data_IF_053913784368
#
_entry.id   IF_053913784368
#
_cell.length_a   1.000
_cell.length_b   1.000
_cell.length_c   1.000
_cell.angle_alpha   90.00
_cell.angle_beta   90.00
_cell.angle_gamma   90.00
#
_symmetry.space_group_name_H-M   'P 1'
#
loop_
_entity.id
_entity.type
_entity.pdbx_description
1 polymer ?
#
# COMPACT_ATOMS: atom_id res chain seq x y z
N UNK A 1 -14.65 -54.90 16.94
CA UNK A 1 -15.93 -54.18 17.94
C UNK A 1 -15.18 -53.54 18.39
N UNK A 2 -13.51 -52.88 18.58
CA UNK A 2 -11.83 -52.75 18.86
C UNK A 2 -10.95 -51.82 18.36
N UNK A 3 -11.93 -51.02 16.92
CA UNK A 3 -11.07 -50.35 16.69
C UNK A 3 -11.54 -48.68 16.07
N UNK A 4 -12.72 -48.71 16.32
CA UNK A 4 -13.08 -47.33 16.30
C UNK A 4 -13.08 -46.41 17.27
N UNK A 5 -12.79 -46.87 18.43
CA UNK A 5 -12.63 -46.54 19.94
C UNK A 5 -11.36 -45.77 20.53
N UNK A 6 -10.51 -46.40 19.63
CA UNK A 6 -9.05 -45.67 19.48
C UNK A 6 -8.93 -44.42 18.85
N UNK A 7 -9.52 -43.88 17.76
CA UNK A 7 -9.61 -42.54 16.64
C UNK A 7 -10.21 -41.59 17.33
N UNK A 8 -10.87 -41.78 18.70
CA UNK A 8 -11.50 -40.82 18.83
C UNK A 8 -11.31 -40.12 20.41
N UNK A 9 -10.07 -40.69 20.53
CA UNK A 9 -9.18 -40.01 22.40
C UNK A 9 -7.87 -39.16 21.69
N UNK A 10 -7.41 -39.46 20.55
CA UNK A 10 -6.44 -38.48 20.16
C UNK A 10 -6.48 -36.93 19.25
N UNK A 11 -8.34 -36.65 19.38
CA UNK A 11 -8.43 -35.62 18.54
C UNK A 11 -8.37 -34.46 19.61
N UNK A 12 -9.25 -34.75 20.81
CA UNK A 12 -9.40 -34.18 21.99
C UNK A 12 -7.86 -33.68 22.90
N UNK A 13 -7.13 -33.90 22.08
CA UNK A 13 -5.49 -33.51 23.41
C UNK A 13 -4.90 -32.12 22.54
N UNK A 14 -4.99 -31.76 21.48
CA UNK A 14 -4.24 -30.21 20.52
C UNK A 14 -4.98 -29.32 20.71
N UNK A 15 -5.97 -28.41 21.07
CA UNK A 15 -6.39 -27.45 21.64
C UNK A 15 -5.69 -27.03 23.01
N UNK A 16 -4.64 -27.81 23.63
CA UNK A 16 -4.93 -26.88 25.18
C UNK A 16 -2.92 -26.11 25.45
N UNK A 17 -2.42 -26.03 24.34
CA UNK A 17 -0.72 -25.18 25.02
C UNK A 17 -0.81 -24.29 23.50
N UNK A 18 -1.24 -22.65 24.20
CA UNK A 18 -1.18 -21.71 23.72
C UNK A 18 -1.78 -20.92 24.93
N UNK A 19 -0.78 -21.05 25.84
CA UNK A 19 -1.21 -19.65 26.97
C UNK A 19 0.11 -19.64 27.09
N UNK A 20 0.91 -18.15 27.13
CA UNK A 20 1.51 -17.73 28.04
C UNK A 20 3.01 -17.11 27.09
N UNK A 21 3.14 -15.78 26.66
CA UNK A 21 4.12 -15.17 26.45
C UNK A 21 3.83 -14.04 27.22
N UNK A 22 3.62 -13.71 28.33
CA UNK A 22 3.73 -12.38 29.13
C UNK A 22 4.81 -11.73 29.18
N UNK A 23 5.37 -10.81 28.22
CA UNK A 23 6.70 -10.31 27.90
C UNK A 23 6.61 -9.14 29.61
N UNK A 24 7.29 -9.25 30.42
CA UNK A 24 7.52 -8.67 31.32
C UNK A 24 8.15 -7.07 31.38
N UNK A 25 7.76 -5.98 31.31
CA UNK A 25 8.15 -5.11 31.16
C UNK A 25 9.49 -4.55 32.34
N UNK A 26 10.31 -4.34 31.84
CA UNK A 26 11.29 -3.50 32.80
C UNK A 26 11.15 -2.92 33.02
N UNK A 27 10.77 -1.98 33.87
CA UNK A 27 10.56 -0.65 34.17
C UNK A 27 11.94 -0.53 34.45
N UNK A 28 12.41 0.69 33.53
CA UNK A 28 14.16 1.99 33.34
C UNK A 28 13.33 2.97 34.36
N UNK A 29 14.61 2.83 35.60
CA UNK A 29 14.79 4.13 36.07
C UNK A 29 15.08 4.73 35.82
N UNK A 30 14.37 5.96 35.73
CA UNK A 30 14.94 7.30 35.12
C UNK A 30 15.61 7.66 36.21
N UNK A 31 16.77 8.13 36.22
CA UNK A 31 17.73 8.59 37.04
C UNK A 31 18.15 10.21 36.50
N UNK A 32 17.26 10.69 37.56
CA UNK A 32 17.62 11.84 37.35
C UNK A 32 18.64 12.59 37.68
N UNK A 33 19.51 12.87 36.50
CA UNK A 33 20.74 13.63 36.57
C UNK A 33 20.03 15.21 36.97
N UNK A 34 20.38 15.65 37.69
CA UNK A 34 19.92 17.23 37.92
C UNK A 34 21.54 17.82 37.86
N UNK A 35 21.09 18.56 36.51
CA UNK A 35 22.19 19.73 35.83
C UNK A 35 22.13 21.00 36.62
N UNK A 36 22.87 21.33 38.00
CA UNK A 36 22.69 22.58 38.50
C UNK A 36 22.82 23.69 37.07
N UNK A 37 21.90 24.27 37.23
CA UNK A 37 21.99 25.82 36.14
C UNK A 37 22.95 26.24 36.48
N UNK A 38 23.84 27.02 35.78
CA UNK A 38 24.91 27.99 36.79
C UNK A 38 23.90 29.03 35.93
N UNK A 39 23.79 30.17 36.91
CA UNK A 39 22.92 31.33 37.91
C UNK A 39 23.68 32.22 36.53
N UNK A 40 23.52 32.57 35.30
CA UNK A 40 24.13 33.92 35.33
C UNK A 40 23.53 34.93 35.55
N UNK A 41 24.43 35.88 36.01
CA UNK A 41 24.18 37.30 36.70
C UNK A 41 24.29 37.66 35.23
N UNK A 42 23.06 38.76 34.98
CA UNK A 42 22.80 39.69 34.04
C UNK A 42 23.05 40.94 34.76
N UNK A 43 24.34 41.62 34.23
CA UNK A 43 24.56 42.75 34.60
C UNK A 43 23.79 43.50 34.34
N UNK A 44 22.60 44.24 34.13
CA UNK A 44 22.16 45.66 33.73
C UNK A 44 23.57 46.94 33.18
N UNK A 45 23.94 46.74 32.18
CA UNK A 45 24.37 47.83 31.46
C UNK A 45 24.68 47.71 29.92
N UNK A 46 24.24 47.59 28.79
CA UNK A 46 24.55 47.47 27.53
C UNK A 46 23.09 47.31 26.65
N UNK A 47 22.57 48.58 26.92
CA UNK A 47 21.34 48.73 26.20
C UNK A 47 21.86 49.22 24.45
N UNK A 48 22.23 48.05 24.03
CA UNK A 48 22.47 47.95 22.51
C UNK A 48 21.25 48.20 21.74
N UNK A 49 20.73 49.49 21.47
CA UNK A 49 20.02 49.53 20.74
C UNK A 49 20.25 48.67 19.14
N UNK A 50 19.47 47.76 19.19
CA UNK A 50 19.73 46.78 17.98
C UNK A 50 18.63 47.53 17.20
N UNK A 51 19.15 47.58 16.37
CA UNK A 51 18.20 48.66 14.95
C UNK A 51 17.54 47.55 14.17
N UNK A 52 16.38 47.24 15.00
CA UNK A 52 15.39 45.51 14.57
C UNK A 52 14.54 46.17 13.17
N UNK A 53 14.82 47.52 12.76
CA UNK A 53 14.08 48.55 11.92
C UNK A 53 14.11 47.92 10.54
N UNK A 54 15.36 46.92 10.39
CA UNK A 54 16.13 46.17 8.94
C UNK A 54 15.93 44.74 8.21
N UNK A 55 15.44 44.29 9.53
CA UNK A 55 15.64 42.77 9.02
C UNK A 55 14.14 42.03 8.65
N UNK A 56 13.40 43.40 8.65
CA UNK A 56 12.05 42.73 8.00
C UNK A 56 11.72 43.06 6.23
N UNK A 57 12.78 43.43 5.47
CA UNK A 57 12.71 43.46 4.18
C UNK A 57 13.34 42.64 3.86
N UNK A 58 14.42 41.95 4.03
CA UNK A 58 15.25 40.36 3.43
C UNK A 58 14.41 39.20 3.52
N UNK A 59 13.46 38.65 4.43
CA UNK A 59 13.06 37.36 4.27
C UNK A 59 11.99 37.33 2.91
N UNK A 60 13.34 37.06 1.55
CA UNK A 60 12.45 36.50 0.69
C UNK A 60 11.89 35.62 0.88
N UNK A 61 10.55 35.55 0.28
CA UNK A 61 9.35 34.26 0.55
C UNK A 61 10.14 33.09 -0.16
N UNK A 62 10.78 32.59 1.11
CA UNK A 62 10.96 30.78 0.45
C UNK A 62 9.56 30.43 0.16
N UNK A 63 9.64 30.49 -0.67
CA UNK A 63 8.49 29.32 -1.21
C UNK A 63 9.00 27.44 -0.92
N UNK A 64 8.85 26.92 -0.08
CA UNK A 64 8.81 26.31 0.17
C UNK A 64 9.06 24.81 -1.01
N UNK A 65 10.04 24.17 -0.98
CA UNK A 65 9.72 23.04 -1.79
C UNK A 65 8.92 21.68 -1.65
N UNK A 66 7.71 21.58 -1.40
CA UNK A 66 6.83 20.92 -1.45
C UNK A 66 6.38 19.62 -2.45
N UNK A 67 6.63 18.36 -1.96
CA UNK A 67 6.08 17.12 -2.41
C UNK A 67 4.69 17.09 -1.60
N UNK A 68 3.65 17.09 -2.67
CA UNK A 68 2.15 16.62 -2.52
C UNK A 68 1.43 15.04 -2.68
N UNK A 69 1.55 14.37 -2.43
CA UNK A 69 0.60 13.33 -3.04
C UNK A 69 -0.47 12.93 -1.72
N UNK A 70 -1.45 12.69 -2.81
CA UNK A 70 -3.06 12.06 -2.64
C UNK A 70 -3.44 10.59 -2.80
N UNK A 71 -4.40 10.38 -2.14
CA UNK A 71 -5.33 8.71 -2.70
C UNK A 71 -6.72 9.65 -2.52
N UNK A 72 -7.48 9.39 -3.25
CA UNK A 72 -9.15 9.19 -3.60
C UNK A 72 -9.47 8.27 -3.77
N UNK A 73 -10.37 7.55 -3.21
CA UNK A 73 -11.50 6.42 -3.34
C UNK A 73 -13.16 7.35 -3.65
N UNK A 74 -13.39 6.55 -5.22
CA UNK A 74 -14.56 6.85 -5.47
C UNK A 74 -15.15 5.30 -5.39
N UNK A 75 -16.33 5.61 -5.04
CA UNK A 75 -17.69 4.62 -5.37
C UNK A 75 -18.66 5.18 -6.79
N UNK A 76 -18.78 4.08 -7.91
CA UNK A 76 -19.39 5.01 -8.92
C UNK A 76 -20.02 3.64 -9.59
N UNK A 77 -20.94 4.09 -10.43
CA UNK A 77 -21.84 2.86 -10.88
C UNK A 77 -20.62 1.64 -12.37
N UNK A 78 -19.99 3.30 -13.18
CA UNK A 78 -19.39 2.55 -13.91
C UNK A 78 -17.76 2.62 -13.60
N UNK A 79 -17.29 2.39 -13.39
CA UNK A 79 -15.44 2.86 -13.14
C UNK A 79 -14.67 3.15 -14.36
N UNK A 80 -15.09 2.58 -15.59
CA UNK A 80 -14.28 2.38 -16.35
C UNK A 80 -14.59 4.05 -17.31
N UNK A 81 -15.81 4.32 -17.64
CA UNK A 81 -16.42 5.27 -18.09
C UNK A 81 -16.12 6.63 -17.25
N UNK A 82 -16.23 6.68 -15.69
CA UNK A 82 -15.93 7.66 -15.11
C UNK A 82 -14.35 7.90 -15.38
N UNK A 83 -13.39 6.95 -14.92
CA UNK A 83 -12.36 6.88 -15.69
C UNK A 83 -11.77 7.72 -16.50
N UNK A 84 -12.39 7.78 -17.35
CA UNK A 84 -12.09 8.28 -18.81
C UNK A 84 -13.04 10.43 -18.86
N UNK A 85 -13.87 10.33 -17.89
CA UNK A 85 -14.21 11.37 -17.38
C UNK A 85 -12.99 11.54 -16.95
N UNK A 86 -12.50 11.58 -15.38
CA UNK A 86 -11.51 11.75 -14.55
C UNK A 86 -10.31 11.88 -15.79
N UNK A 87 -10.05 11.78 -16.29
CA UNK A 87 -8.95 11.71 -17.88
C UNK A 87 -8.67 13.13 -18.23
N UNK A 88 -10.21 13.23 -18.98
CA UNK A 88 -10.92 14.76 -18.95
C UNK A 88 -10.56 15.99 -18.00
N UNK A 89 -10.85 15.46 -17.31
CA UNK A 89 -10.67 16.55 -16.04
C UNK A 89 -9.51 17.01 -15.57
N UNK A 90 -8.06 15.91 -14.97
CA UNK A 90 -6.80 16.19 -14.95
C UNK A 90 -6.52 16.94 -16.38
N UNK A 91 -6.59 16.38 -17.64
CA UNK A 91 -5.63 16.90 -18.79
C UNK A 91 -6.24 18.36 -19.14
N UNK A 92 -7.54 19.07 -18.70
CA UNK A 92 -8.21 20.15 -18.71
C UNK A 92 -7.30 21.16 -17.40
N UNK A 93 -6.59 20.42 -16.40
CA UNK A 93 -6.21 20.91 -15.51
C UNK A 93 -4.80 21.26 -15.77
N UNK A 94 -4.16 20.81 -16.85
CA UNK A 94 -2.90 20.93 -17.69
C UNK A 94 -2.16 19.82 -16.49
N UNK A 95 -3.07 18.48 -16.15
CA UNK A 95 -2.32 17.67 -15.49
C UNK A 95 -2.14 16.31 -16.82
N UNK A 96 -1.38 14.89 -16.12
CA UNK A 96 -1.42 13.90 -17.41
C UNK A 96 -2.18 12.62 -16.26
N UNK A 97 -2.72 11.33 -17.04
CA UNK A 97 -2.49 9.99 -16.45
C UNK A 97 -1.16 9.37 -16.77
N UNK A 98 -0.42 9.13 -15.38
CA UNK A 98 0.28 8.22 -15.32
C UNK A 98 0.24 6.97 -16.34
N UNK A 99 -0.75 6.45 -14.97
CA UNK A 99 -1.18 4.87 -15.32
C UNK A 99 -2.50 4.81 -14.80
N UNK A 100 -3.00 3.90 -15.77
CA UNK A 100 -4.20 3.45 -15.75
C UNK A 100 -4.34 2.22 -15.76
N UNK A 101 -5.57 1.14 -14.85
CA UNK A 101 -5.50 0.15 -15.13
C UNK A 101 -7.19 -0.03 -14.60
N UNK A 102 -7.48 -0.57 -15.74
CA UNK A 102 -9.39 -1.04 -15.97
C UNK A 102 -9.76 -2.69 -15.62
N UNK A 103 -10.26 -3.02 -14.35
CA UNK A 103 -10.41 -4.29 -14.28
C UNK A 103 -12.33 -4.92 -14.40
N UNK A 104 -12.12 -5.69 -15.47
CA UNK A 104 -13.50 -5.88 -15.81
C UNK A 104 -13.52 -7.42 -15.38
N UNK A 105 -14.35 -8.00 -14.43
CA UNK A 105 -14.16 -9.55 -14.20
C UNK A 105 -15.01 -10.16 -15.32
N UNK A 106 -14.75 -11.62 -15.61
CA UNK A 106 -15.32 -12.28 -16.65
C UNK A 106 -16.66 -12.83 -16.25
N UNK A 107 -16.66 -13.87 -14.81
CA UNK A 107 -17.17 -14.62 -14.44
C UNK A 107 -17.83 -14.10 -12.81
N UNK A 108 -16.92 -13.67 -11.66
CA UNK A 108 -17.13 -13.38 -10.46
C UNK A 108 -15.91 -11.97 -10.77
N UNK A 109 -16.67 -10.86 -9.45
CA UNK A 109 -16.05 -9.55 -8.87
C UNK A 109 -16.96 -8.60 -9.69
N UNK A 110 -15.99 -7.65 -9.07
CA UNK A 110 -17.12 -6.28 -9.36
C UNK A 110 -16.10 -5.32 -10.09
N UNK A 111 -16.34 -4.64 -11.55
CA UNK A 111 -15.53 -3.89 -12.17
C UNK A 111 -14.59 -2.60 -11.08
N UNK A 112 -13.80 -2.69 -11.31
CA UNK A 112 -12.60 -1.51 -11.09
C UNK A 112 -11.78 -0.78 -11.65
N UNK A 113 -11.19 0.89 -11.13
CA UNK A 113 -10.55 1.40 -12.17
C UNK A 113 -9.18 1.84 -11.33
N UNK A 114 -8.13 2.03 -11.71
CA UNK A 114 -6.94 2.81 -10.93
C UNK A 114 -6.66 3.32 -11.70
N UNK A 115 -6.60 4.85 -10.86
CA UNK A 115 -5.69 5.65 -12.39
C UNK A 115 -4.31 6.55 -11.19
N UNK A 116 -3.53 6.79 -11.86
CA UNK A 116 -2.39 7.53 -11.43
C UNK A 116 -2.28 9.03 -12.11
N UNK A 117 -2.48 9.91 -11.58
CA UNK A 117 -2.72 11.25 -11.92
C UNK A 117 -1.58 12.09 -11.61
N UNK A 118 -0.98 13.01 -12.49
CA UNK A 118 0.27 13.95 -12.33
C UNK A 118 -0.35 15.56 -12.14
N UNK A 119 -0.77 15.88 -11.53
CA UNK A 119 -1.47 16.96 -11.81
C UNK A 119 -0.60 18.33 -10.94
N UNK A 120 -0.47 19.30 -11.54
CA UNK A 120 0.35 20.78 -11.46
C UNK A 120 0.09 20.74 -10.07
N UNK A 121 1.06 21.33 -9.44
CA UNK A 121 0.50 21.45 -7.56
C UNK A 121 -0.11 23.00 -7.18
N UNK A 122 -0.06 23.52 -8.30
CA UNK A 122 -1.07 25.14 -8.01
C UNK A 122 -2.89 24.39 -7.88
N UNK A 123 -2.79 23.68 -8.95
CA UNK A 123 -4.43 23.41 -8.71
C UNK A 123 -5.17 22.01 -8.31
N UNK A 124 -3.75 21.56 -7.54
CA UNK A 124 -4.83 19.78 -7.45
C UNK A 124 -5.77 19.54 -6.88
N UNK A 125 -5.97 21.30 -5.45
CA UNK A 125 -6.90 20.97 -4.64
C UNK A 125 -8.37 21.29 -5.64
N UNK A 126 -8.17 22.25 -6.25
CA UNK A 126 -9.49 22.13 -7.31
C UNK A 126 -9.61 21.08 -8.14
N UNK A 127 -8.56 20.45 -8.30
CA UNK A 127 -9.03 19.44 -9.27
C UNK A 127 -9.43 18.20 -8.57
N UNK A 128 -9.52 17.94 -6.85
CA UNK A 128 -9.46 17.22 -6.34
C UNK A 128 -10.78 17.17 -6.17
N UNK A 129 -11.05 18.42 -5.82
CA UNK A 129 -12.87 18.98 -5.69
C UNK A 129 -13.82 18.73 -6.95
N UNK A 130 -13.10 18.58 -7.96
CA UNK A 130 -13.92 18.83 -8.99
C UNK A 130 -14.04 16.96 -9.27
N UNK A 131 -12.98 16.11 -9.18
CA UNK A 131 -13.24 14.63 -9.13
C UNK A 131 -14.02 13.97 -8.13
N UNK A 132 -14.46 14.85 -7.11
CA UNK A 132 -15.59 14.40 -5.53
C UNK A 132 -16.64 14.56 -6.18
N UNK A 133 -16.83 15.20 -7.40
CA UNK A 133 -18.19 15.56 -7.85
C UNK A 133 -18.44 13.91 -8.39
N UNK A 134 -17.81 13.64 -9.27
CA UNK A 134 -17.77 12.60 -9.94
C UNK A 134 -18.48 11.25 -9.20
N UNK A 135 -18.65 11.29 -8.16
CA UNK A 135 -18.85 9.91 -7.67
C UNK A 135 -19.35 9.85 -5.76
N UNK A 136 -19.45 8.76 -5.17
CA UNK A 136 -19.78 8.61 -3.73
C UNK A 136 -18.40 9.06 -3.48
N UNK A 137 -17.63 9.54 -2.48
CA UNK A 137 -16.37 9.68 -1.79
C UNK A 137 -16.37 8.43 -0.62
N UNK A 138 -15.48 7.67 -1.20
CA UNK A 138 -15.24 6.80 -0.17
C UNK A 138 -13.96 7.26 1.06
N UNK A 139 -12.73 7.27 0.25
CA UNK A 139 -11.96 8.16 1.36
C UNK A 139 -11.35 8.93 -0.06
N UNK A 140 -10.32 10.22 1.35
CA UNK A 140 -9.32 10.98 0.47
C UNK A 140 -8.33 11.51 1.58
N UNK A 141 -7.52 11.35 1.12
CA UNK A 141 -5.99 11.72 1.66
C UNK A 141 -5.11 12.26 1.02
N UNK A 142 -4.93 13.74 1.96
CA UNK A 142 -3.79 14.31 1.11
C UNK A 142 -2.54 14.52 1.73
N UNK A 143 -1.11 14.20 1.49
CA UNK A 143 0.10 14.33 2.57
C UNK A 143 1.14 15.39 1.58
N UNK A 144 1.18 15.80 2.51
CA UNK A 144 2.48 17.11 2.41
C UNK A 144 4.14 16.78 3.03
N UNK A 145 4.36 16.85 2.47
CA UNK A 145 6.40 16.89 2.79
C UNK A 145 7.28 18.06 2.18
N UNK A 146 7.80 18.78 3.19
CA UNK A 146 8.75 19.87 3.00
C UNK A 146 9.98 19.39 2.66
N UNK A 147 10.27 19.13 1.63
CA UNK A 147 11.91 18.84 0.81
C UNK A 147 12.87 19.66 0.29
N UNK A 148 12.53 20.84 0.95
CA UNK A 148 13.47 21.88 0.50
C UNK A 148 14.88 21.69 0.87
N UNK A 149 15.10 21.46 2.26
CA UNK A 149 16.51 21.09 3.27
C UNK A 149 17.49 19.79 1.98
N UNK A 150 16.70 19.15 1.60
CA UNK A 150 17.09 18.17 0.81
C UNK A 150 17.79 18.72 -0.35
N UNK A 151 16.80 19.04 -0.87
CA UNK A 151 17.02 20.01 -2.49
C UNK A 151 18.61 21.18 -2.07
N UNK A 152 18.20 21.45 -1.19
CA UNK A 152 19.81 22.57 -0.83
C UNK A 152 20.72 21.72 -0.63
N UNK A 153 20.83 20.32 0.18
CA UNK A 153 21.71 19.82 0.75
C UNK A 153 22.06 19.06 -1.00
N UNK A 154 21.27 18.18 -2.05
CA UNK A 154 21.62 17.99 -2.95
C UNK A 154 22.48 19.14 -4.23
N UNK A 155 22.05 20.17 -4.36
CA UNK A 155 22.58 21.78 -5.08
C UNK A 155 23.54 22.04 -4.52
N UNK A 156 24.20 22.04 -3.22
CA UNK A 156 25.68 22.33 -2.55
C UNK A 156 26.88 20.87 -2.80
N UNK A 157 26.11 19.82 -2.75
CA UNK A 157 26.70 18.64 -3.07
C UNK A 157 26.89 18.66 -5.15
N UNK A 158 26.01 18.91 -5.45
CA UNK A 158 26.46 18.85 -7.27
C UNK A 158 27.41 20.64 -7.30
N UNK A 159 27.42 21.18 -6.39
CA UNK A 159 28.72 22.39 -6.48
C UNK A 159 29.74 21.57 -6.45
N UNK A 160 30.08 21.34 -4.94
CA UNK A 160 31.37 20.75 -5.16
C UNK A 160 32.04 19.73 -5.89
N UNK A 161 31.04 19.01 -6.57
CA UNK A 161 31.51 18.07 -7.35
C UNK A 161 31.74 18.67 -9.02
N UNK A 162 31.28 19.41 -8.95
CA UNK A 162 31.22 19.92 -10.86
C UNK A 162 33.09 21.10 -9.96
N UNK A 163 33.16 21.70 -8.86
CA UNK A 163 34.34 22.31 -8.53
C UNK A 163 35.81 21.17 -8.46
N UNK A 164 34.91 19.73 -7.94
CA UNK A 164 36.28 18.85 -8.20
C UNK A 164 36.11 18.37 -9.48
N UNK A 165 35.97 18.20 -10.17
CA UNK A 165 35.39 17.73 -12.03
C UNK A 165 36.94 18.97 -12.60
N UNK A 166 36.03 20.39 -12.07
CA UNK A 166 36.70 20.97 -13.00
C UNK A 166 38.17 21.13 -12.99
N UNK A 167 38.63 21.14 -11.12
CA UNK A 167 40.03 20.43 -10.96
C UNK A 167 40.25 19.56 -11.02
N UNK A 168 39.70 18.26 -11.13
CA UNK A 168 40.83 17.09 -12.29
C UNK A 168 40.99 17.38 -13.72
N UNK A 169 40.13 18.08 -14.43
CA UNK A 169 40.22 18.42 -15.99
C UNK A 169 41.90 19.21 -15.82
N UNK A 170 42.02 20.12 -14.87
CA UNK A 170 42.94 21.23 -14.68
C UNK A 170 44.01 20.36 -14.26
N UNK A 171 44.17 19.43 -13.87
CA UNK A 171 45.43 18.41 -13.74
C UNK A 171 45.42 17.24 -14.36
N UNK A 172 44.45 16.92 -15.01
CA UNK A 172 44.71 15.83 -16.73
C UNK A 172 45.29 16.93 -18.09
N UNK A 173 45.59 18.12 -17.82
CA UNK A 173 46.35 18.89 -18.70
C UNK A 173 47.45 19.14 -18.81
N UNK A 174 47.66 18.77 -16.91
CA UNK A 174 49.25 19.56 -16.66
C UNK A 174 49.63 17.89 -16.14
N UNK A 175 49.08 16.81 -17.39
CA UNK A 175 49.58 15.09 -16.70
C UNK A 175 50.93 15.06 -17.42
N UNK A 176 52.06 14.90 -16.49
CA UNK A 176 53.17 14.76 -16.89
C UNK A 176 53.96 12.84 -17.51
N UNK A 177 52.75 11.93 -16.66
CA UNK A 177 53.40 10.63 -17.22
C UNK A 177 51.92 10.09 -17.39
N UNK A 178 51.92 8.56 -17.97
CA UNK A 178 50.59 8.09 -18.46
C UNK A 178 50.69 7.78 -17.36
N UNK A 179 50.72 7.10 -16.43
CA UNK A 179 50.12 6.53 -15.19
C UNK A 179 49.60 7.83 -14.29
N UNK A 180 49.74 9.14 -14.17
CA UNK A 180 49.41 10.44 -13.44
C UNK A 180 47.81 10.44 -14.89
N UNK A 181 48.17 10.11 -15.78
CA UNK A 181 46.83 10.86 -16.70
C UNK A 181 45.72 9.30 -15.95
N UNK A 182 46.05 8.17 -16.26
CA UNK A 182 44.97 6.76 -16.46
C UNK A 182 44.60 7.20 -14.63
N UNK A 183 45.06 7.58 -13.56
CA UNK A 183 44.82 7.94 -12.43
C UNK A 183 44.06 8.68 -12.32
N UNK A 184 44.37 10.24 -12.86
CA UNK A 184 43.07 11.25 -13.15
C UNK A 184 42.12 10.88 -14.14
N UNK A 185 42.09 9.98 -15.16
CA UNK A 185 41.21 9.84 -16.40
C UNK A 185 39.89 9.11 -15.40
N UNK A 186 40.48 7.97 -14.31
CA UNK A 186 40.17 7.20 -13.59
C UNK A 186 39.08 8.02 -12.10
N UNK A 187 39.67 8.46 -11.61
CA UNK A 187 39.03 9.44 -10.97
C UNK A 187 37.82 10.91 -11.59
N UNK A 188 37.98 11.64 -12.53
CA UNK A 188 37.31 12.01 -13.34
C UNK A 188 35.74 11.04 -13.61
N UNK A 189 36.17 9.96 -14.14
CA UNK A 189 34.83 9.25 -14.38
C UNK A 189 34.17 9.34 -12.92
N UNK A 190 34.76 8.62 -12.18
CA UNK A 190 34.43 8.05 -10.91
C UNK A 190 33.14 9.65 -10.31
N UNK A 191 33.86 10.83 -10.61
CA UNK A 191 33.50 11.61 -9.69
C UNK A 191 31.52 12.25 -10.70
N UNK A 192 32.40 11.93 -12.29
CA UNK A 192 31.34 12.28 -13.60
C UNK A 192 30.17 11.50 -12.66
N UNK A 193 30.21 10.22 -12.89
CA UNK A 193 29.40 9.55 -12.47
C UNK A 193 28.53 9.99 -11.31
N UNK A 194 29.05 10.33 -9.84
CA UNK A 194 28.59 10.52 -8.91
C UNK A 194 27.37 11.77 -9.19
N UNK A 195 28.32 13.09 -10.00
CA UNK A 195 27.22 14.07 -10.00
C UNK A 195 26.32 13.58 -11.09
N UNK A 196 26.18 12.62 -11.88
CA UNK A 196 25.14 12.71 -12.73
C UNK A 196 24.01 11.54 -11.90
N UNK A 197 24.46 11.22 -10.84
CA UNK A 197 23.68 10.57 -9.73
C UNK A 197 22.93 11.44 -9.30
N UNK A 198 23.70 12.29 -8.53
CA UNK A 198 22.72 13.58 -7.96
C UNK A 198 22.03 14.91 -8.95
N UNK A 199 22.80 14.52 -9.27
CA UNK A 199 21.81 15.55 -10.39
C UNK A 199 20.24 14.92 -11.39
N UNK A 200 20.62 13.06 -11.15
CA UNK A 200 19.50 12.86 -11.45
C UNK A 200 18.04 12.50 -10.04
N UNK A 201 18.46 12.75 -9.40
CA UNK A 201 18.17 12.82 -7.97
C UNK A 201 17.39 14.11 -7.85
N UNK A 202 18.15 15.34 -8.07
CA UNK A 202 17.67 16.18 -7.59
C UNK A 202 16.42 16.75 -8.84
N UNK A 203 16.76 16.49 -10.24
CA UNK A 203 15.82 16.76 -11.23
C UNK A 203 14.29 15.41 -11.18
N UNK A 204 14.29 14.43 -10.48
CA UNK A 204 13.65 13.85 -9.60
C UNK A 204 12.70 14.73 -8.35
N UNK A 205 13.45 14.87 -8.17
CA UNK A 205 12.68 15.59 -6.61
C UNK A 205 12.18 16.81 -7.18
N UNK A 206 12.74 18.03 -7.93
CA UNK A 206 11.76 19.08 -8.56
C UNK A 206 10.55 18.64 -9.48
N UNK A 207 10.72 17.39 -10.06
CA UNK A 207 9.29 17.07 -10.63
C UNK A 207 8.47 16.70 -9.73
N UNK A 208 9.00 15.92 -8.46
CA UNK A 208 7.61 15.76 -7.64
C UNK A 208 7.27 17.07 -6.99
N UNK A 209 7.97 18.05 -6.96
CA UNK A 209 7.46 19.27 -6.29
C UNK A 209 6.79 20.09 -7.00
N UNK A 210 6.54 19.82 -8.45
CA UNK A 210 6.34 20.43 -9.66
C UNK A 210 4.66 19.92 -9.74
N UNK A 211 4.73 18.36 -9.58
CA UNK A 211 3.48 18.13 -10.27
C UNK A 211 3.08 17.05 -8.99
N UNK A 212 2.44 17.54 -8.34
CA UNK A 212 1.48 16.59 -7.30
C UNK A 212 1.03 15.15 -7.95
N UNK A 213 1.39 13.76 -6.85
CA UNK A 213 0.91 12.23 -7.68
C UNK A 213 -0.37 12.36 -6.59
N UNK A 214 -1.64 12.06 -7.64
CA UNK A 214 -3.02 11.74 -6.89
C UNK A 214 -3.13 10.29 -7.47
N UNK A 215 -3.47 9.31 -6.84
CA UNK A 215 -4.15 7.85 -6.92
C UNK A 215 -5.46 7.86 -6.88
N UNK A 216 -6.26 7.62 -7.66
CA UNK A 216 -7.74 7.68 -7.79
C UNK A 216 -8.32 6.09 -7.81
N UNK A 217 -9.05 5.54 -7.00
CA UNK A 217 -9.54 4.02 -6.92
C UNK A 217 -11.01 4.03 -7.19
N UNK A 218 -11.60 3.51 -8.15
CA UNK A 218 -12.92 3.60 -8.23
C UNK A 218 -13.76 2.29 -8.43
N UNK A 219 -14.29 2.22 -7.45
CA UNK A 219 -14.92 0.68 -7.11
C UNK A 219 -16.66 1.17 -7.36
N UNK A 220 -17.27 -0.05 -7.77
CA UNK A 220 -19.05 0.24 -7.28
C UNK A 220 -19.40 -0.11 -6.28
N UNK A 221 -20.73 0.18 -6.12
CA UNK A 221 -20.86 0.20 -4.86
C UNK A 221 -21.13 -1.24 -3.58
N UNK A 222 -21.15 -1.80 -4.22
CA UNK A 222 -21.15 -3.35 -3.87
C UNK A 222 -19.26 -3.42 -2.95
N UNK A 223 -18.42 -3.25 -3.94
CA UNK A 223 -17.13 -3.22 -3.36
C UNK A 223 -17.09 -2.21 -2.39
N UNK A 224 -17.66 -1.17 -2.16
CA UNK A 224 -17.22 0.05 -1.38
C UNK A 224 -17.19 -1.23 0.11
N UNK A 225 -16.80 -1.08 1.01
CA UNK A 225 -16.20 -1.69 1.67
C UNK A 225 -17.15 -1.16 3.07
N UNK A 226 -17.81 -2.15 3.70
CA UNK A 226 -19.03 -2.23 4.67
C UNK A 226 -18.77 -0.96 5.90
N UNK A 227 -18.97 0.07 5.59
CA UNK A 227 -18.85 0.89 6.79
C UNK A 227 -19.30 0.51 7.95
N UNK A 228 -19.13 0.21 9.42
CA UNK A 228 -19.26 -0.77 10.38
C UNK A 228 -20.74 -0.09 10.30
N UNK A 229 -21.52 -1.22 11.13
CA UNK A 229 -23.37 -0.63 10.94
C UNK A 229 -23.59 0.29 11.75
N UNK A 230 -24.11 1.33 11.64
CA UNK A 230 -24.20 2.64 12.03
C UNK A 230 -25.42 2.39 12.68
N UNK A 231 -26.09 1.36 13.42
CA UNK A 231 -26.98 1.17 14.47
C UNK A 231 -27.71 -0.48 14.85
N UNK A 232 -27.98 -0.51 15.73
CA UNK A 232 -29.06 -1.41 16.05
C UNK A 232 -29.49 -1.95 15.11
N UNK A 233 -30.91 -1.35 14.23
CA UNK A 233 -31.29 -2.07 13.39
C UNK A 233 -30.73 -2.31 11.60
N UNK A 234 -29.37 -1.75 11.62
CA UNK A 234 -28.58 -2.36 10.66
C UNK A 234 -28.17 -3.72 10.70
N UNK A 235 -27.37 -4.07 12.48
CA UNK A 235 -27.04 -5.13 12.30
C UNK A 235 -28.17 -6.15 12.25
N UNK A 236 -29.39 -6.15 12.63
CA UNK A 236 -30.55 -6.87 12.18
C UNK A 236 -30.71 -7.31 11.07
N UNK A 237 -30.69 -6.28 10.15
CA UNK A 237 -30.96 -6.57 8.42
C UNK A 237 -29.98 -7.19 8.12
N UNK A 238 -28.39 -6.70 8.41
CA UNK A 238 -27.11 -7.48 8.39
C UNK A 238 -26.90 -9.29 8.70
N UNK A 239 -27.76 -9.31 9.80
CA UNK A 239 -28.22 -10.90 10.44
C UNK A 239 -28.78 -11.07 10.11
N UNK A 240 -29.85 -10.50 9.25
CA UNK A 240 -31.02 -11.57 8.06
C UNK A 240 -30.25 -11.66 7.07
N UNK A 241 -29.70 -10.73 6.34
CA UNK A 241 -28.54 -11.61 4.90
C UNK A 241 -27.84 -12.94 5.46
N UNK A 242 -27.21 -12.40 6.29
CA UNK A 242 -26.31 -13.58 6.95
C UNK A 242 -27.05 -15.06 7.02
N UNK A 243 -27.71 -14.92 7.65
CA UNK A 243 -28.86 -16.11 7.91
C UNK A 243 -29.52 -16.60 6.77
N UNK A 244 -30.09 -15.73 5.33
CA UNK A 244 -30.58 -16.03 4.22
C UNK A 244 -29.16 -16.73 3.28
N UNK A 245 -28.13 -16.16 3.31
CA UNK A 245 -26.82 -16.80 2.95
C UNK A 245 -26.42 -17.93 3.32
N UNK A 246 -26.84 -18.32 4.94
CA UNK A 246 -26.44 -19.84 5.09
C UNK A 246 -27.19 -20.54 4.43
N UNK A 247 -28.61 -20.20 4.66
CA UNK A 247 -29.85 -21.10 3.87
C UNK A 247 -29.06 -21.48 2.44
N UNK A 248 -28.78 -20.53 1.55
CA UNK A 248 -28.14 -20.85 -0.01
C UNK A 248 -26.98 -21.37 0.01
N UNK A 249 -26.08 -21.31 0.65
CA UNK A 249 -24.99 -21.81 1.09
C UNK A 249 -25.12 -23.37 1.34
N UNK A 250 -26.07 -23.46 2.22
CA UNK A 250 -26.06 -25.02 2.40
C UNK A 250 -27.36 -25.69 1.53
N UNK A 251 -28.00 -25.48 0.77
CA UNK A 251 -28.43 -25.74 -0.67
C UNK A 251 -27.71 -25.96 -1.28
N UNK A 252 -26.88 -24.78 -2.07
CA UNK A 252 -25.23 -25.50 -2.58
C UNK A 252 -24.78 -26.71 -2.04
N UNK A 253 -24.26 -26.48 -0.82
CA UNK A 253 -23.57 -27.91 -0.20
C UNK A 253 -24.25 -29.50 -0.70
N UNK A 254 -25.55 -29.41 -0.23
CA UNK A 254 -26.84 -30.01 -0.52
C UNK A 254 -26.39 -30.98 -1.86
N UNK A 255 -26.59 -29.94 -2.91
CA UNK A 255 -26.77 -29.66 -4.84
C UNK A 255 -25.07 -30.65 -4.86
N UNK A 256 -23.94 -30.47 -4.73
CA UNK A 256 -22.93 -30.87 -4.74
C UNK A 256 -22.89 -32.74 -4.53
N UNK A 257 -23.34 -32.90 -2.73
CA UNK A 257 -23.73 -33.96 -2.09
C UNK A 257 -24.21 -35.04 -3.01
N UNK A 258 -25.50 -34.50 -3.83
CA UNK A 258 -26.28 -35.29 -5.13
C UNK A 258 -25.63 -36.05 -5.47
N UNK A 259 -24.46 -36.05 -6.63
CA UNK A 259 -24.48 -37.01 -7.45
C UNK A 259 -23.57 -38.10 -6.30
N UNK A 260 -22.57 -37.64 -5.14
CA UNK A 260 -21.75 -38.67 -4.52
C UNK A 260 -22.97 -39.44 -3.96
N UNK A 261 -24.01 -39.80 -3.43
CA UNK A 261 -25.27 -40.14 -2.86
C UNK A 261 -25.86 -40.87 -3.98
N UNK A 262 -25.25 -40.57 -5.22
CA UNK A 262 -26.08 -41.65 -6.46
C UNK A 262 -24.87 -42.51 -6.56
N UNK A 263 -23.42 -42.48 -6.42
CA UNK A 263 -22.61 -42.99 -6.63
C UNK A 263 -22.61 -44.36 -5.30
N UNK A 264 -22.56 -43.41 -4.53
CA UNK A 264 -22.95 -44.63 -2.99
C UNK A 264 -23.88 -45.68 -3.32
N UNK A 265 -25.26 -45.32 -3.36
CA UNK A 265 -26.40 -46.50 -3.75
C UNK A 265 -26.33 -46.94 -4.98
N UNK A 266 -25.40 -46.74 -6.30
CA UNK A 266 -25.12 -47.82 -7.14
C UNK A 266 -24.13 -48.78 -6.64
N UNK A 267 -22.90 -48.59 -6.19
CA UNK A 267 -22.23 -49.19 -5.40
C UNK A 267 -22.98 -50.31 -4.41
N UNK A 268 -23.76 -49.57 -3.29
CA UNK A 268 -24.58 -50.67 -2.57
C UNK A 268 -25.20 -51.43 -3.37
N UNK A 269 -26.31 -51.10 -4.53
CA UNK A 269 -26.90 -51.70 -5.11
C UNK A 269 -25.75 -52.88 -6.01
N UNK A 270 -25.21 -53.02 -6.31
CA UNK A 270 -24.20 -53.73 -6.89
C UNK A 270 -23.66 -54.92 -5.97
N UNK A 271 -23.37 -54.33 -4.76
CA UNK A 271 -23.32 -55.29 -3.70
C UNK A 271 -24.05 -56.11 -3.06
N UNK A 272 -25.64 -55.61 -3.50
CA UNK A 272 -26.68 -56.12 -2.81
C UNK A 272 -27.00 -57.53 -3.70
N UNK A 273 -26.68 -56.92 -5.07
CA UNK A 273 -27.16 -57.81 -6.25
C UNK A 273 -25.96 -59.21 -6.37
N UNK A 274 -24.74 -58.73 -6.28
CA UNK A 274 -23.34 -59.75 -5.78
C UNK A 274 -24.08 -60.65 -4.61
N UNK A 275 -24.40 -59.94 -3.62
CA UNK A 275 -24.52 -60.86 -2.22
C UNK A 275 -26.04 -62.22 -2.79
N UNK A 276 -26.80 -61.37 -3.40
CA UNK A 276 -28.14 -62.26 -3.81
C UNK A 276 -27.28 -63.18 -4.68
N UNK A 277 -26.61 -63.21 -5.92
CA UNK A 277 -26.62 -63.87 -6.71
C UNK A 277 -25.28 -64.76 -5.88
N UNK A 278 -24.36 -64.57 -4.86
CA UNK A 278 -23.61 -65.69 -4.55
C UNK A 278 -24.08 -66.87 -3.47
N UNK A 279 -25.58 -66.16 -3.03
CA UNK A 279 -26.48 -66.93 -1.88
C UNK A 279 -27.03 -67.63 -2.68
N UNK A 280 -27.89 -67.51 -4.03
CA UNK A 280 -28.63 -68.65 -4.48
C UNK A 280 -27.53 -69.65 -5.63
N UNK A 281 -26.32 -69.26 -5.71
CA UNK A 281 -25.27 -70.56 -6.46
C UNK A 281 -24.80 -71.17 -4.72
N UNK A 282 -24.81 -71.21 -3.95
CA UNK A 282 -24.32 -71.81 -2.59
C UNK A 282 -26.24 -72.89 -2.43
N UNK A 283 -27.07 -72.28 -2.82
CA UNK A 283 -28.34 -73.52 -2.13
C UNK A 283 -29.16 -74.40 -4.01
N UNK A 284 -28.18 -74.28 -4.52
CA UNK A 284 -28.11 -75.09 -5.73
C UNK A 284 -27.18 -76.35 -5.59
N UNK A 285 -26.48 -76.34 -4.71
CA UNK A 285 -25.55 -77.30 -4.26
C UNK A 285 -25.85 -78.55 -3.63
N UNK A 286 -26.66 -78.37 -2.44
CA UNK A 286 -27.19 -79.07 -1.78
C UNK A 286 -28.50 -80.01 -1.77
N UNK A 287 -28.86 -80.22 -3.23
CA UNK A 287 -29.94 -81.08 -3.76
C UNK A 287 -29.71 -82.06 -4.60
N UNK A 288 -28.38 -82.67 -4.51
CA UNK A 288 -28.05 -83.63 -5.38
C UNK A 288 -27.05 -84.45 -4.35
N UNK A 289 -27.84 -85.37 -3.30
CA UNK A 289 -27.43 -86.48 -2.60
C UNK A 289 -28.44 -87.66 -2.17
#
# INVERSE_FOLDING_TARGET
>A
MTLVTKLSALTLASILTLTGCAASIESYEESSVSMGSPEIAYTEDMAVEMDMARAEDSAGSFEPDIIRTGYLSLSVDSPADTADEITEVVEAAGGRIASRSDYTPVDYGQPSSYLEARIPYEVLDATVASLQDLGDVQEVSLNTVDVSLQKVDLDARIQVLEAAITRLNELLADAASTSDLIAVESALSERQAELDSLQSQRDYLSDQTLFATLSISLITPENATPTDPDGFLDGIVRGWESILGFFAGTLVWAGILVPWLGLVAVVVLVTLVLRRIRRSRLKGENTES
#
